data_IF_390793011118
#
_entry.id   IF_390793011118
#
_cell.length_a   1.000
_cell.length_b   1.000
_cell.length_c   1.000
_cell.angle_alpha   90.00
_cell.angle_beta   90.00
_cell.angle_gamma   90.00
#
_symmetry.space_group_name_H-M   'P 1'
#
loop_
_entity.id
_entity.type
_entity.pdbx_description
1 polymer ?
#
# COMPACT_ATOMS: atom_id res chain seq x y z
N UNK A 1 16.97 18.23 23.00
CA UNK A 1 15.38 19.01 22.52
C UNK A 1 14.70 18.35 23.35
N UNK A 2 13.76 19.10 23.87
CA UNK A 2 12.73 18.62 25.04
C UNK A 2 11.50 19.02 23.76
N UNK A 3 10.43 18.16 23.85
CA UNK A 3 9.21 18.12 23.28
C UNK A 3 8.21 19.09 23.91
N UNK A 4 8.42 20.33 24.19
CA UNK A 4 7.20 20.77 24.88
C UNK A 4 5.76 20.86 24.09
N UNK A 5 5.54 19.83 24.79
CA UNK A 5 3.86 19.08 24.93
C UNK A 5 3.00 20.64 24.89
N UNK A 6 3.01 21.24 23.79
CA UNK A 6 1.70 22.74 23.23
C UNK A 6 1.01 21.55 22.98
N UNK A 7 -0.57 22.31 23.61
CA UNK A 7 -2.12 21.42 23.82
C UNK A 7 -2.79 21.57 22.20
N UNK A 8 -1.84 21.18 21.24
CA UNK A 8 -2.46 21.35 20.35
C UNK A 8 -3.25 19.36 20.07
N UNK A 9 -4.47 20.14 20.29
CA UNK A 9 -5.48 18.47 19.85
C UNK A 9 -6.19 18.50 18.67
N UNK A 10 -5.38 19.79 18.05
CA UNK A 10 -5.42 19.61 16.52
C UNK A 10 -4.54 18.24 15.73
N UNK A 11 -5.11 17.72 14.95
CA UNK A 11 -4.46 16.33 13.81
C UNK A 11 -3.53 17.87 12.84
N UNK A 12 -2.92 16.83 12.26
CA UNK A 12 -1.50 17.82 11.26
C UNK A 12 -2.53 17.77 9.92
N UNK A 13 -1.73 18.75 8.96
CA UNK A 13 -2.01 18.94 7.67
C UNK A 13 -2.08 17.17 7.03
N UNK A 14 -0.81 16.81 7.66
CA UNK A 14 -0.53 15.22 6.74
C UNK A 14 -1.76 14.17 7.35
N UNK A 15 -1.83 14.28 8.55
CA UNK A 15 -3.04 13.25 9.15
C UNK A 15 -4.64 14.02 8.47
N UNK A 16 -4.87 14.82 7.82
CA UNK A 16 -5.91 15.52 7.38
C UNK A 16 -5.99 15.00 5.88
N UNK A 17 -4.84 15.36 5.18
CA UNK A 17 -5.01 14.43 3.98
C UNK A 17 -4.58 13.17 3.67
N UNK A 18 -4.15 12.25 5.16
CA UNK A 18 -4.33 10.88 5.07
C UNK A 18 -6.42 10.45 5.31
N UNK A 19 -6.48 11.34 6.09
CA UNK A 19 -8.06 11.33 6.32
C UNK A 19 -9.05 10.94 5.10
N UNK A 20 -8.40 12.74 4.72
CA UNK A 20 -9.06 12.91 3.08
C UNK A 20 -9.14 11.75 2.25
N UNK A 21 -8.05 11.04 2.22
CA UNK A 21 -7.45 10.73 0.65
C UNK A 21 -8.30 8.72 1.14
N UNK A 22 -8.12 8.62 2.38
CA UNK A 22 -8.78 7.40 3.19
C UNK A 22 -10.48 7.50 2.89
N UNK A 23 -10.84 8.95 3.32
CA UNK A 23 -12.75 8.97 2.88
C UNK A 23 -12.87 8.57 1.37
N UNK A 24 -12.12 9.09 0.59
CA UNK A 24 -12.37 9.28 -0.67
C UNK A 24 -12.26 7.51 -1.04
N UNK A 25 -11.11 7.22 -1.01
CA UNK A 25 -11.34 5.52 -1.10
C UNK A 25 -11.89 4.71 -0.17
N UNK A 26 -12.82 4.78 0.71
CA UNK A 26 -14.14 4.19 1.45
C UNK A 26 -14.95 4.46 0.21
N UNK A 27 -15.63 5.76 -0.30
CA UNK A 27 -16.57 5.75 -0.77
C UNK A 27 -16.68 5.90 -1.92
N UNK A 28 -15.76 5.52 -2.92
CA UNK A 28 -15.59 4.87 -3.98
C UNK A 28 -15.52 3.82 -4.16
N UNK A 29 -14.81 3.26 -3.09
CA UNK A 29 -14.00 1.67 -3.24
C UNK A 29 -15.13 0.48 -2.73
N UNK A 30 -16.49 1.08 -1.27
CA UNK A 30 -16.91 0.30 -1.15
C UNK A 30 -18.29 -0.10 -2.40
N UNK A 31 -18.81 0.72 -3.26
CA UNK A 31 -19.53 0.32 -4.44
C UNK A 31 -18.86 -0.16 -5.28
N UNK A 32 -17.75 -0.13 -5.49
CA UNK A 32 -17.07 -0.22 -6.87
C UNK A 32 -16.30 -1.79 -6.94
N UNK A 33 -15.97 -2.23 -5.54
CA UNK A 33 -15.71 -3.26 -5.51
C UNK A 33 -16.18 -4.29 -3.87
N UNK A 34 -17.49 -3.98 -4.23
CA UNK A 34 -18.38 -4.54 -3.55
C UNK A 34 -18.97 -5.95 -3.50
N UNK A 35 -18.26 -6.64 -4.94
CA UNK A 35 -18.52 -7.98 -4.90
C UNK A 35 -16.98 -8.75 -4.38
N UNK A 36 -15.76 -8.46 -4.82
CA UNK A 36 -14.60 -8.87 -3.96
C UNK A 36 -14.83 -8.43 -2.72
N UNK A 37 -14.94 -7.46 -1.72
CA UNK A 37 -15.32 -7.51 -0.44
C UNK A 37 -16.38 -8.45 -0.37
N UNK A 38 -17.13 -9.29 -0.60
CA UNK A 38 -18.33 -9.78 -0.23
C UNK A 38 -17.47 -11.34 -0.56
N UNK A 39 -16.71 -11.48 -1.46
CA UNK A 39 -16.08 -12.29 -1.94
C UNK A 39 -14.73 -13.19 -1.18
N UNK A 40 -15.13 -14.22 0.03
CA UNK A 40 -13.81 -14.61 0.85
C UNK A 40 -12.44 -15.74 -0.19
N UNK A 41 -12.02 -14.77 -1.21
CA UNK A 41 -11.09 -15.97 -2.21
C UNK A 41 -9.96 -16.69 -1.65
N UNK A 42 -9.52 -16.13 -0.17
CA UNK A 42 -8.50 -16.31 0.49
C UNK A 42 -7.40 -17.66 0.33
N UNK A 43 -8.66 -18.99 0.59
CA UNK A 43 -8.54 -20.24 0.09
C UNK A 43 -8.17 -20.43 -1.10
N UNK A 44 -8.41 -19.68 -2.27
CA UNK A 44 -8.03 -20.36 -3.81
C UNK A 44 -6.49 -19.60 -3.87
N UNK A 45 -6.30 -18.46 -3.25
CA UNK A 45 -4.86 -18.02 -3.61
C UNK A 45 -3.82 -18.87 -2.49
N UNK A 46 -4.42 -19.18 -1.23
CA UNK A 46 -3.29 -19.96 -0.63
C UNK A 46 -3.51 -21.79 -0.99
N UNK A 47 -4.81 -21.99 -1.88
CA UNK A 47 -4.59 -23.50 -2.40
C UNK A 47 -2.88 -24.05 -3.20
N UNK A 48 -2.28 -22.55 -3.84
CA UNK A 48 -1.36 -22.39 -5.26
C UNK A 48 -0.39 -22.38 -4.33
N UNK A 49 0.79 -23.10 -3.99
CA UNK A 49 1.59 -22.85 -3.33
C UNK A 49 3.26 -21.69 -4.22
N UNK A 50 2.99 -22.14 -5.42
CA UNK A 50 4.00 -20.92 -5.64
C UNK A 50 3.56 -19.50 -6.07
N UNK A 51 2.21 -19.29 -5.60
CA UNK A 51 2.07 -18.26 -5.54
C UNK A 51 1.85 -17.70 -4.20
N UNK A 52 1.81 -18.60 -3.38
CA UNK A 52 2.14 -18.32 -1.59
C UNK A 52 3.45 -17.81 -1.92
N UNK A 53 4.44 -18.57 -2.01
CA UNK A 53 6.14 -18.55 -2.30
C UNK A 53 6.05 -16.83 -2.51
N UNK A 54 5.53 -16.73 -3.85
CA UNK A 54 6.05 -15.35 -4.38
C UNK A 54 5.51 -14.22 -3.50
N UNK A 55 4.35 -14.12 -3.16
CA UNK A 55 3.57 -13.57 -2.18
C UNK A 55 4.65 -13.21 -0.64
N UNK A 56 5.04 -14.10 0.03
CA UNK A 56 5.95 -14.36 0.68
C UNK A 56 7.50 -13.70 0.28
N UNK A 57 8.16 -14.17 -0.98
CA UNK A 57 9.24 -13.44 -1.03
C UNK A 57 9.42 -12.10 -1.45
N UNK A 58 8.46 -11.71 -2.56
CA UNK A 58 7.82 -10.25 -2.26
C UNK A 58 7.85 -9.51 -1.60
N UNK A 59 7.18 -9.84 -0.60
CA UNK A 59 6.77 -9.09 1.25
C UNK A 59 7.96 -9.07 1.78
N UNK A 60 9.13 -10.33 1.91
CA UNK A 60 9.80 -10.28 2.45
C UNK A 60 11.19 -9.55 1.82
N UNK A 61 11.66 -9.28 0.46
CA UNK A 61 12.10 -8.45 -0.16
C UNK A 61 12.09 -7.29 0.20
N UNK A 62 10.49 -6.56 0.24
CA UNK A 62 10.34 -5.03 0.37
C UNK A 62 10.64 -4.94 1.88
N UNK A 63 10.46 -5.69 2.61
CA UNK A 63 10.62 -5.45 4.17
C UNK A 63 12.13 -5.48 4.09
N UNK A 64 12.94 -6.31 3.53
CA UNK A 64 14.62 -6.33 4.00
C UNK A 64 15.08 -5.12 3.35
N UNK A 65 14.59 -4.70 2.12
CA UNK A 65 14.85 -3.27 1.81
C UNK A 65 14.52 -2.32 2.59
N UNK A 66 13.81 -1.99 3.22
CA UNK A 66 13.13 -1.23 4.23
C UNK A 66 14.29 -1.24 5.29
N UNK A 67 14.33 -2.39 6.23
CA UNK A 67 15.70 -2.53 6.78
C UNK A 67 16.95 -1.71 6.67
N UNK A 68 17.31 -2.11 5.33
CA UNK A 68 18.39 -1.92 4.92
C UNK A 68 18.21 -0.29 4.77
N UNK A 69 17.45 0.67 4.46
CA UNK A 69 17.38 1.94 3.83
C UNK A 69 16.80 3.07 4.42
N UNK A 70 16.03 2.81 5.12
CA UNK A 70 14.82 3.40 5.79
C UNK A 70 15.37 3.75 7.84
N UNK A 71 15.73 4.97 7.85
CA UNK A 71 15.50 5.31 9.11
C UNK A 71 14.66 6.01 10.21
N UNK A 72 14.37 6.21 11.25
CA UNK A 72 13.95 6.64 12.01
C UNK A 72 14.29 7.85 13.36
N UNK A 73 15.41 8.20 13.02
CA UNK A 73 15.97 9.44 13.70
C UNK A 73 15.51 9.76 14.81
N UNK A 74 15.62 8.82 15.58
CA UNK A 74 15.92 8.61 17.16
C UNK A 74 13.89 8.82 17.46
N UNK A 75 12.92 8.98 16.34
CA UNK A 75 11.58 9.33 16.39
C UNK A 75 11.05 8.21 17.64
N UNK A 76 10.22 8.49 18.58
CA UNK A 76 9.67 7.43 19.53
C UNK A 76 8.69 6.40 18.65
N UNK A 77 8.81 5.03 19.15
CA UNK A 77 7.93 4.07 18.95
C UNK A 77 6.53 4.45 19.40
N UNK A 78 5.21 4.70 18.62
CA UNK A 78 3.83 4.95 19.02
C UNK A 78 2.80 4.35 18.49
N UNK A 79 2.28 3.60 19.75
CA UNK A 79 1.84 2.51 19.58
C UNK A 79 0.08 2.47 19.05
N UNK A 80 -0.19 3.43 19.19
CA UNK A 80 -1.86 3.48 18.92
C UNK A 80 -1.91 4.11 17.50
N UNK A 81 -0.98 5.27 16.82
CA UNK A 81 -0.25 5.53 15.26
C UNK A 81 -0.06 4.35 14.91
N UNK A 82 0.58 3.34 14.88
CA UNK A 82 1.07 2.34 14.29
C UNK A 82 0.20 1.38 14.32
N UNK A 83 -0.59 1.56 15.24
CA UNK A 83 -1.91 0.00 14.72
C UNK A 83 -3.20 1.19 14.12
N UNK A 84 -3.46 2.05 14.16
CA UNK A 84 -3.80 3.02 12.85
C UNK A 84 -3.74 3.13 12.01
N UNK A 85 -2.67 3.61 11.60
CA UNK A 85 -1.83 3.72 10.23
C UNK A 85 -1.68 2.21 9.96
N UNK A 86 -1.42 1.29 10.07
CA UNK A 86 -1.19 -0.40 9.62
C UNK A 86 -2.34 -0.77 9.19
N UNK A 87 -3.46 -0.68 9.96
CA UNK A 87 -4.54 -1.26 9.60
C UNK A 87 -5.21 -0.02 8.59
N UNK A 88 -5.58 0.89 9.02
CA UNK A 88 -6.29 2.00 8.11
C UNK A 88 -6.08 2.01 6.87
N UNK A 89 -4.70 2.51 6.78
CA UNK A 89 -3.91 2.47 5.15
C UNK A 89 -4.41 1.14 4.27
N UNK A 90 -3.64 0.59 5.67
CA UNK A 90 -3.84 -0.95 4.46
C UNK A 90 -4.73 -2.06 4.13
N UNK A 91 -5.91 -1.17 4.65
CA UNK A 91 -7.11 -1.26 4.58
C UNK A 91 -7.73 -0.57 2.95
N UNK A 92 -7.56 0.44 3.51
CA UNK A 92 -8.01 1.56 3.14
C UNK A 92 -7.71 1.81 1.45
N UNK A 93 -6.11 2.23 1.49
CA UNK A 93 -5.57 2.22 0.43
C UNK A 93 -5.50 1.18 -0.67
N UNK A 94 -5.70 -0.46 -0.40
CA UNK A 94 -6.27 -1.12 -1.40
C UNK A 94 -7.17 -1.02 -1.42
N UNK A 95 -8.47 -0.23 -1.34
CA UNK A 95 -9.09 -0.19 -1.82
C UNK A 95 -9.08 1.21 -3.05
N UNK A 96 -8.19 2.12 -2.76
CA UNK A 96 -8.14 3.25 -3.75
C UNK A 96 -7.48 2.21 -5.02
N UNK A 97 -6.11 1.38 -4.67
CA UNK A 97 -5.48 0.62 -5.08
C UNK A 97 -6.30 -0.20 -6.51
N UNK A 98 -7.05 -0.97 -5.93
CA UNK A 98 -8.11 -2.15 -6.77
C UNK A 98 -9.08 -1.28 -7.54
N UNK A 99 -9.68 0.23 -7.13
CA UNK A 99 -9.92 0.65 -7.54
C UNK A 99 -9.72 0.91 -8.92
N UNK A 100 -8.53 1.43 -8.73
CA UNK A 100 -7.59 1.80 -10.19
C UNK A 100 -7.27 0.80 -10.92
N UNK A 101 -6.64 -0.40 -10.33
CA UNK A 101 -6.51 -1.65 -11.00
C UNK A 101 -7.64 -2.29 -11.96
N UNK A 102 -8.94 -2.07 -11.52
CA UNK A 102 -10.54 -2.79 -11.96
C UNK A 102 -10.75 -1.79 -12.93
N UNK A 103 -10.57 -0.54 -12.87
CA UNK A 103 -10.84 0.28 -13.88
C UNK A 103 -10.22 -0.02 -15.49
N UNK A 104 -8.67 -0.04 -15.11
CA UNK A 104 -8.09 -0.29 -16.22
C UNK A 104 -8.22 -1.89 -16.83
N UNK A 105 -8.37 -2.55 -16.04
CA UNK A 105 -8.59 -3.87 -16.71
C UNK A 105 -10.16 -3.56 -17.36
N UNK A 106 -10.85 -3.14 -16.81
CA UNK A 106 -12.02 -3.07 -17.81
C UNK A 106 -12.41 -2.04 -19.11
N UNK A 107 -11.32 -1.52 -19.06
CA UNK A 107 -11.02 -0.93 -19.91
C UNK A 107 -9.90 -1.37 -21.10
N UNK A 108 -8.94 -2.69 -20.47
CA UNK A 108 -8.46 -3.22 -21.02
C UNK A 108 -9.41 -4.70 -21.60
N UNK A 109 -10.11 -5.19 -21.26
CA UNK A 109 -11.13 -5.92 -21.47
C UNK A 109 -12.03 -5.56 -22.79
N UNK A 110 -12.52 -4.12 -22.28
CA UNK A 110 -13.48 -3.38 -23.27
C UNK A 110 -12.89 -3.41 -24.82
N UNK A 111 -11.77 -2.62 -24.84
CA UNK A 111 -10.87 -2.95 -25.81
C UNK A 111 -10.16 -4.04 -26.46
N UNK A 112 -10.29 -5.39 -25.51
CA UNK A 112 -9.89 -6.69 -26.58
C UNK A 112 -11.25 -6.91 -26.72
N UNK A 113 -12.53 -7.24 -26.14
CA UNK A 113 -13.90 -7.62 -26.62
C UNK A 113 -14.20 -6.88 -28.18
N UNK A 114 -13.57 -5.40 -28.24
CA UNK A 114 -13.63 -5.00 -29.93
C UNK A 114 -12.66 -5.54 -30.82
N UNK A 115 -11.59 -5.81 -30.55
CA UNK A 115 -10.68 -5.37 -31.85
C UNK A 115 -9.97 -7.20 -31.81
N UNK A 116 -9.80 -7.68 -30.45
CA UNK A 116 -9.13 -9.06 -30.18
C UNK A 116 -9.60 -9.74 -28.86
N UNK A 117 -10.54 -10.29 -29.03
CA UNK A 117 -11.90 -10.67 -27.69
C UNK A 117 -10.80 -12.45 -27.57
N UNK A 118 -9.78 -13.18 -28.49
CA UNK A 118 -8.95 -14.61 -27.46
C UNK A 118 -7.71 -13.53 -26.61
N UNK A 119 -7.87 -12.03 -26.62
CA UNK A 119 -6.95 -11.12 -25.38
C UNK A 119 -8.05 -10.26 -24.51
N UNK A 120 -9.16 -11.36 -24.20
CA UNK A 120 -9.52 -10.25 -23.10
C UNK A 120 -9.22 -11.60 -22.02
N UNK A 121 -9.49 -10.88 -20.83
CA UNK A 121 -8.74 -11.45 -19.65
C UNK A 121 -7.13 -10.94 -19.36
N UNK A 122 -6.60 -11.14 -20.54
CA UNK A 122 -4.62 -10.93 -20.41
C UNK A 122 -4.84 -9.51 -20.83
N UNK A 123 -5.28 -8.61 -21.57
CA UNK A 123 -5.28 -6.98 -22.07
C UNK A 123 -5.80 -6.36 -20.72
N UNK A 124 -7.08 -7.20 -20.01
CA UNK A 124 -7.57 -6.21 -18.62
C UNK A 124 -6.27 -6.49 -17.93
N UNK A 125 -6.03 -7.86 -17.27
CA UNK A 125 -4.51 -7.69 -16.22
C UNK A 125 -3.55 -6.43 -16.97
N UNK A 126 -2.89 -6.43 -18.14
CA UNK A 126 -1.91 -5.45 -18.47
C UNK A 126 -2.00 -4.22 -18.69
N UNK A 127 -3.08 -3.93 -18.44
CA UNK A 127 -3.77 -2.16 -18.23
C UNK A 127 -4.37 -1.81 -17.23
N UNK A 128 -4.64 -3.11 -16.24
CA UNK A 128 -5.26 -3.09 -14.79
C UNK A 128 -3.72 -2.88 -13.83
N UNK A 129 -2.76 -3.86 -14.38
CA UNK A 129 -1.96 -3.82 -13.83
C UNK A 129 -0.59 -2.36 -14.11
N UNK A 130 -0.71 -2.11 -15.05
CA UNK A 130 0.02 -0.53 -15.99
C UNK A 130 -0.87 0.45 -15.00
N UNK A 131 -2.08 0.61 -14.93
CA UNK A 131 -3.11 1.67 -13.56
C UNK A 131 -2.38 1.68 -12.88
N UNK A 132 -2.68 0.51 -12.07
CA UNK A 132 -2.08 0.38 -10.58
C UNK A 132 -0.74 0.66 -10.64
N UNK A 133 0.14 0.38 -11.78
CA UNK A 133 1.95 0.95 -11.29
C UNK A 133 2.15 2.43 -11.31
N UNK A 134 1.25 2.72 -12.22
CA UNK A 134 1.18 4.58 -12.21
C UNK A 134 1.16 4.72 -11.35
N UNK A 135 -0.57 4.39 -10.72
CA UNK A 135 -1.08 5.27 -9.90
C UNK A 135 0.06 5.23 -8.61
N UNK A 136 0.55 4.20 -7.90
CA UNK A 136 1.11 3.69 -7.04
C UNK A 136 2.62 4.73 -7.19
N UNK A 137 2.75 4.92 -8.45
CA UNK A 137 3.97 5.64 -8.38
C UNK A 137 3.53 7.00 -8.16
N UNK A 138 2.34 7.35 -8.39
CA UNK A 138 1.87 8.81 -8.36
C UNK A 138 1.73 9.09 -6.85
N UNK A 139 1.31 8.56 -6.09
CA UNK A 139 1.02 7.98 -4.53
C UNK A 139 2.30 8.27 -3.86
N UNK A 140 3.18 7.50 -3.94
CA UNK A 140 4.42 7.37 -3.12
C UNK A 140 5.21 8.35 -4.27
N UNK A 141 5.63 8.59 -4.68
CA UNK A 141 6.81 10.19 -5.51
C UNK A 141 5.47 11.27 -5.22
N UNK A 142 4.69 11.80 -5.04
CA UNK A 142 4.02 13.04 -4.77
C UNK A 142 3.38 13.27 -3.64
N UNK A 143 2.68 11.93 -2.86
CA UNK A 143 1.99 12.29 -1.38
C UNK A 143 3.22 11.74 -0.53
N UNK A 144 3.77 10.59 -0.41
CA UNK A 144 4.30 9.95 0.46
C UNK A 144 5.99 10.64 0.66
N UNK A 145 6.55 10.47 -0.45
CA UNK A 145 7.90 11.58 -0.19
C UNK A 145 7.99 12.94 -0.29
N UNK A 146 6.81 13.61 -0.15
CA UNK A 146 6.88 15.24 0.31
C UNK A 146 6.24 14.76 1.71
N UNK A 147 5.32 14.16 1.81
CA UNK A 147 5.18 15.04 3.37
C UNK A 147 5.19 13.95 4.73
N UNK A 148 5.92 12.69 4.23
CA UNK A 148 6.76 12.17 5.34
C UNK A 148 7.97 12.82 5.86
N UNK A 149 8.21 12.51 6.99
CA UNK A 149 9.48 13.19 7.56
C UNK A 149 10.59 12.18 6.79
N UNK A 150 11.74 12.92 6.68
CA UNK A 150 13.12 12.25 5.84
C UNK A 150 13.30 10.95 6.83
N UNK A 151 13.06 9.54 6.08
CA UNK A 151 12.57 8.42 6.33
C UNK A 151 13.83 7.37 6.21
N UNK A 152 14.89 7.62 5.36
CA UNK A 152 15.78 7.49 4.34
C UNK A 152 17.28 7.85 4.69
N UNK A 153 18.07 6.85 4.66
CA UNK A 153 19.74 7.10 5.21
C UNK A 153 20.06 7.07 3.87
N UNK A 154 20.85 8.24 4.29
CA UNK A 154 21.60 9.11 3.10
C UNK A 154 22.92 8.55 2.89
N UNK A 155 23.21 7.39 3.74
CA UNK A 155 24.90 6.79 3.37
C UNK A 155 24.91 6.06 1.84
N UNK A 156 26.30 6.15 1.51
CA UNK A 156 26.19 5.84 0.12
C UNK A 156 25.89 4.15 -0.01
N UNK A 157 25.83 3.53 0.96
CA UNK A 157 25.48 2.46 0.86
C UNK A 157 23.91 1.96 0.80
N UNK A 158 23.52 2.78 1.48
CA UNK A 158 21.92 2.71 1.86
C UNK A 158 21.43 3.26 -0.07
N UNK A 159 21.79 4.61 0.10
CA UNK A 159 21.91 5.28 -1.36
C UNK A 159 22.01 3.98 -2.70
N UNK A 160 22.77 2.99 -2.98
CA UNK A 160 23.12 2.44 -3.81
C UNK A 160 22.02 1.08 -4.13
N UNK A 161 21.59 0.21 -2.57
CA UNK A 161 20.53 -0.40 -2.37
C UNK A 161 19.14 -0.27 -2.82
N UNK A 162 18.96 1.44 -2.27
CA UNK A 162 17.49 2.25 -2.76
C UNK A 162 17.56 1.97 -3.86
N UNK A 163 18.12 1.62 -5.41
CA UNK A 163 17.76 1.45 -6.72
C UNK A 163 17.05 -0.14 -6.86
N UNK A 164 17.32 -0.59 -6.07
CA UNK A 164 16.21 -1.94 -6.18
C UNK A 164 14.96 -1.72 -5.25
N UNK A 165 14.57 -0.74 -4.79
CA UNK A 165 13.09 -0.90 -4.12
C UNK A 165 12.10 -0.58 -5.01
N UNK A 166 12.19 0.08 -6.10
CA UNK A 166 11.09 -0.12 -7.47
C UNK A 166 10.82 -1.46 -8.13
N UNK A 167 11.98 -2.51 -8.10
CA UNK A 167 11.93 -3.65 -8.10
C UNK A 167 11.40 -4.52 -7.09
N UNK A 168 11.16 -4.31 -6.00
CA UNK A 168 10.35 -5.03 -4.55
C UNK A 168 8.69 -3.93 -4.35
N UNK A 169 8.52 -2.52 -4.53
CA UNK A 169 7.36 -2.32 -4.75
C UNK A 169 7.12 -2.96 -6.21
N UNK A 170 7.30 -3.30 -7.28
CA UNK A 170 6.89 -3.92 -8.37
C UNK A 170 6.33 -5.43 -8.70
N UNK A 171 7.51 -6.25 -7.98
CA UNK A 171 6.89 -7.43 -7.46
C UNK A 171 5.76 -7.74 -6.52
N UNK A 172 5.31 -6.52 -5.51
CA UNK A 172 4.56 -6.56 -4.53
C UNK A 172 3.02 -6.80 -5.71
N UNK A 173 3.48 -4.98 -6.58
CA UNK A 173 1.98 -4.94 -6.69
C UNK A 173 1.72 -6.06 -7.91
N UNK A 174 3.00 -6.53 -8.76
CA UNK A 174 2.69 -7.86 -9.52
C UNK A 174 1.81 -9.13 -8.71
N UNK A 175 2.63 -9.25 -7.55
CA UNK A 175 1.55 -10.25 -6.80
C UNK A 175 0.26 -9.95 -6.24
N UNK A 176 0.18 -8.63 -6.03
CA UNK A 176 -1.34 -7.72 -6.00
C UNK A 176 -2.20 -7.85 -6.80
N UNK A 177 -2.02 -7.43 -8.30
CA UNK A 177 -2.53 -7.85 -9.58
C UNK A 177 -2.58 -9.03 -10.00
N UNK A 178 -2.23 -9.80 -9.59
CA UNK A 178 -2.83 -11.64 -9.95
C UNK A 178 -3.54 -11.96 -8.85
N UNK A 179 -3.43 -11.57 -7.70
CA UNK A 179 -4.90 -11.79 -6.73
C UNK A 179 -5.77 -11.69 -6.93
N UNK A 180 -6.00 -10.03 -7.66
CA UNK A 180 -7.19 -9.69 -8.31
C UNK A 180 -7.94 -10.14 -9.60
N UNK A 181 -6.44 -10.37 -10.44
CA UNK A 181 -6.83 -11.45 -11.81
C UNK A 181 -7.68 -12.84 -11.47
N UNK A 182 -6.34 -13.35 -10.65
CA UNK A 182 -6.60 -14.75 -10.70
C UNK A 182 -8.07 -14.91 -10.21
N UNK A 183 -8.12 -14.64 -8.97
CA UNK A 183 -8.61 -15.05 -7.72
C UNK A 183 -9.87 -14.11 -7.34
N UNK A 184 -9.89 -12.83 -7.87
CA UNK A 184 -10.90 -11.29 -7.01
C UNK A 184 -10.23 -11.68 -5.94
N UNK A 185 -9.19 -11.64 -5.41
CA UNK A 185 -8.95 -11.75 -3.49
C UNK A 185 -8.35 -10.73 -3.26
N UNK A 186 -9.15 -9.92 -2.73
CA UNK A 186 -8.81 -8.60 -1.98
C UNK A 186 -8.57 -8.61 -0.94
N UNK A 187 -8.34 -9.78 0.22
CA UNK A 187 -8.51 -9.82 1.15
C UNK A 187 -6.81 -10.23 2.07
N UNK A 188 -6.50 -10.92 0.65
CA UNK A 188 -4.84 -11.50 0.85
C UNK A 188 -4.14 -10.23 0.37
N UNK A 189 -4.27 -9.01 -0.27
CA UNK A 189 -3.75 -8.49 -0.68
C UNK A 189 -3.97 -7.40 0.78
N UNK A 190 -4.94 -6.79 1.37
CA UNK A 190 -5.43 -6.22 2.45
C UNK A 190 -4.33 -6.71 3.33
N UNK A 191 -4.19 -8.22 3.83
CA UNK A 191 -3.29 -8.89 4.93
C UNK A 191 -2.04 -8.08 4.63
N UNK A 192 -1.30 -8.39 3.52
CA UNK A 192 0.06 -8.20 3.14
C UNK A 192 0.49 -6.39 3.13
N UNK A 193 -0.79 -6.06 2.45
CA UNK A 193 -0.22 -4.49 2.98
C UNK A 193 -0.25 -3.92 4.22
N UNK A 194 -1.36 -4.45 5.35
CA UNK A 194 -1.30 -4.34 6.66
C UNK A 194 -0.07 -4.64 7.19
N UNK A 195 0.43 -5.69 6.56
CA UNK A 195 2.06 -5.72 6.97
C UNK A 195 3.55 -5.12 6.36
N UNK A 196 2.81 -4.65 5.47
CA UNK A 196 3.97 -3.52 4.69
C UNK A 196 3.89 -2.42 5.79
N UNK A 197 2.95 -2.04 5.70
CA UNK A 197 2.60 -0.78 6.39
C UNK A 197 3.01 -0.88 7.24
N UNK A 198 3.15 -1.87 8.68
CA UNK A 198 3.27 -2.21 9.82
C UNK A 198 5.12 -2.18 10.04
N UNK A 199 5.56 -2.54 9.02
CA UNK A 199 6.90 -2.44 8.96
C UNK A 199 7.29 -1.11 8.28
N UNK A 200 6.70 -0.06 7.68
CA UNK A 200 6.80 1.44 7.29
C UNK A 200 6.98 1.90 9.07
N UNK A 201 5.79 1.51 9.62
CA UNK A 201 5.63 2.47 10.91
C UNK A 201 6.74 2.01 12.04
N UNK A 202 7.00 0.70 12.03
CA UNK A 202 8.05 0.18 13.16
C UNK A 202 9.26 0.90 12.41
N UNK A 203 9.71 1.05 11.09
CA UNK A 203 11.59 1.81 10.45
C UNK A 203 11.40 3.06 10.07
N UNK A 204 10.10 3.67 9.78
CA UNK A 204 10.07 5.41 9.74
C UNK A 204 9.93 5.95 10.60
N UNK A 205 8.48 5.24 11.87
CA UNK A 205 8.13 5.91 12.85
C UNK A 205 7.19 7.19 12.47
N UNK A 206 6.50 7.46 11.29
CA UNK A 206 6.22 8.66 10.97
C UNK A 206 5.33 9.63 12.58
N UNK A 207 5.16 11.02 12.36
CA UNK A 207 4.42 11.40 13.51
C UNK A 207 3.06 11.89 13.18
N UNK A 208 2.60 10.77 12.91
CA UNK A 208 0.86 10.47 12.33
C UNK A 208 0.29 10.12 13.65
N UNK A 209 -1.04 10.81 13.50
CA UNK A 209 -1.64 10.68 14.59
C UNK A 209 -1.50 11.03 16.02
N UNK A 210 -0.44 11.79 16.03
CA UNK A 210 -0.26 12.43 17.04
C UNK A 210 -1.29 12.76 18.80
N UNK A 211 -2.40 13.19 18.21
CA UNK A 211 -3.32 13.06 19.27
C UNK A 211 -4.01 11.89 19.53
N UNK A 212 -3.90 10.92 18.52
CA UNK A 212 -4.47 9.88 19.16
C UNK A 212 -3.57 9.04 20.23
N UNK A 213 -2.34 9.51 20.15
CA UNK A 213 -1.69 8.56 21.06
C UNK A 213 -1.16 9.47 22.84
N UNK A 214 -1.95 10.76 22.80
CA UNK A 214 -1.93 11.86 23.98
C UNK A 214 -2.64 11.43 25.35
N UNK A 215 -2.92 10.12 25.16
CA UNK A 215 -3.77 9.29 26.60
C UNK A 215 -3.44 8.27 27.07
N UNK A 216 -2.28 7.95 27.51
CA UNK A 216 -1.85 7.50 29.25
C UNK A 216 -1.03 7.92 29.93
N UNK A 217 -1.57 8.68 30.68
CA UNK A 217 -0.71 9.69 32.06
C UNK A 217 -1.51 9.46 32.93
#
# INVERSE_FOLDING_TARGET
MEYELTEQRALSRLDQYILLYWLISLVIGIPLLGDWLKSWNVPATLANPWFVVFLLVSFAFSQVLYVLVARHDGRPFLWGPTVIFSIGNGVIETFAFAIVYRIGAWIGDGIAMQFWPNLAGPLGFAIGFTAFVIYGGVIHGMFWLQYLPPHLDDSPQAMRIRKLRPLAEMALVLGWSLCFYLYQDIWTVIFIHILVDLGLMLRVRPPVFLGASRRVA
#
